data_IF_152642771128
#
_entry.id   IF_152642771128
#
_cell.length_a   1.000
_cell.length_b   1.000
_cell.length_c   1.000
_cell.angle_alpha   90.00
_cell.angle_beta   90.00
_cell.angle_gamma   90.00
#
_symmetry.space_group_name_H-M   'P 1'
#
loop_
_entity.id
_entity.type
_entity.pdbx_description
1 polymer ?
#
# COMPACT_ATOMS: atom_id res chain seq x y z
N UNK A 1 -19.34 8.61 8.36
CA UNK A 1 -18.40 8.74 9.91
C UNK A 1 -17.38 9.48 9.01
N UNK A 2 -16.87 10.99 8.99
CA UNK A 2 -15.71 11.40 8.15
C UNK A 2 -14.24 11.33 8.35
N UNK A 3 -13.64 10.38 7.81
CA UNK A 3 -12.28 10.28 8.01
C UNK A 3 -11.84 11.00 8.62
N UNK A 4 -10.72 9.98 9.62
CA UNK A 4 -10.10 11.20 10.49
C UNK A 4 -9.36 12.99 10.03
N UNK A 5 -9.69 13.77 10.33
CA UNK A 5 -8.99 15.54 9.56
C UNK A 5 -7.58 15.19 10.01
N UNK A 6 -7.11 15.45 8.56
CA UNK A 6 -6.03 16.06 8.76
C UNK A 6 -5.32 16.96 10.22
N UNK A 7 -4.53 16.79 10.55
CA UNK A 7 -4.57 17.77 12.39
C UNK A 7 -4.71 19.20 11.84
N UNK A 8 -5.35 19.76 12.55
CA UNK A 8 -5.88 21.26 12.38
C UNK A 8 -4.78 21.93 13.80
N UNK A 9 -4.68 23.18 12.74
CA UNK A 9 -4.05 24.63 13.67
C UNK A 9 -5.22 24.95 14.67
N UNK A 10 -4.68 24.66 16.09
CA UNK A 10 -5.47 24.89 16.80
C UNK A 10 -5.69 26.17 17.11
N UNK A 11 -4.32 27.44 16.81
CA UNK A 11 -4.11 28.85 17.16
C UNK A 11 -3.57 28.62 18.42
N UNK A 12 -3.34 27.75 19.03
CA UNK A 12 -2.35 27.89 20.26
C UNK A 12 -0.85 27.35 20.01
N UNK A 13 -0.03 27.39 21.01
CA UNK A 13 1.21 27.08 21.05
C UNK A 13 2.07 26.38 21.94
N UNK A 14 3.12 26.08 21.76
CA UNK A 14 4.02 25.32 22.99
C UNK A 14 5.47 26.53 22.64
N UNK A 15 5.83 27.23 23.92
CA UNK A 15 6.65 27.80 23.86
C UNK A 15 8.27 26.91 24.84
N UNK A 16 9.09 26.88 23.93
CA UNK A 16 10.85 26.17 24.44
C UNK A 16 11.59 27.40 24.47
N UNK A 17 12.10 27.15 25.87
CA UNK A 17 12.94 28.25 26.68
C UNK A 17 14.25 27.43 26.37
N UNK A 18 14.71 27.95 25.41
CA UNK A 18 16.43 27.29 25.12
C UNK A 18 17.53 27.96 26.52
N UNK A 19 18.75 27.09 26.66
CA UNK A 19 19.76 27.34 27.32
C UNK A 19 20.57 29.10 27.37
N UNK A 20 20.29 29.31 26.31
CA UNK A 20 21.14 30.64 25.60
C UNK A 20 20.04 31.88 25.83
N UNK A 21 18.78 31.33 26.50
CA UNK A 21 17.83 32.75 27.33
C UNK A 21 16.92 33.13 26.10
N UNK A 22 16.98 32.46 24.87
CA UNK A 22 15.97 32.84 23.57
C UNK A 22 14.66 32.00 24.23
N UNK A 23 13.14 32.36 23.71
CA UNK A 23 12.39 31.52 23.80
C UNK A 23 11.57 31.24 22.05
N UNK A 24 11.01 29.80 22.28
CA UNK A 24 10.58 29.89 20.51
C UNK A 24 9.32 29.32 20.88
N UNK A 25 8.60 30.04 19.50
CA UNK A 25 7.06 29.16 19.85
C UNK A 25 7.00 27.99 18.92
N UNK A 26 6.27 26.75 18.80
CA UNK A 26 6.16 25.90 18.36
C UNK A 26 4.19 25.94 18.16
N UNK A 27 3.47 25.94 16.89
CA UNK A 27 2.08 25.36 16.39
C UNK A 27 2.17 24.16 17.07
N UNK A 28 0.54 24.14 18.33
CA UNK A 28 0.07 23.31 18.69
C UNK A 28 -1.22 22.64 17.57
N UNK A 29 -0.90 21.67 16.78
CA UNK A 29 -1.89 20.62 16.15
C UNK A 29 -2.55 20.08 16.60
N UNK A 30 -3.94 19.45 16.61
CA UNK A 30 -4.90 18.59 17.08
C UNK A 30 -5.24 17.79 16.06
N UNK A 31 -5.45 16.39 16.50
CA UNK A 31 -5.42 15.49 15.46
C UNK A 31 -6.32 14.13 15.77
N UNK A 32 -6.69 13.29 15.17
CA UNK A 32 -7.05 11.88 16.09
C UNK A 32 -5.83 10.97 15.64
N UNK A 33 -5.13 10.41 16.52
CA UNK A 33 -4.71 9.33 16.86
C UNK A 33 -5.26 7.66 17.58
N UNK A 34 -4.87 6.77 17.39
CA UNK A 34 -5.56 5.87 18.24
C UNK A 34 -7.10 5.40 18.41
N UNK A 35 -7.75 6.30 18.28
CA UNK A 35 -8.81 6.98 18.44
C UNK A 35 -9.38 7.71 19.25
N UNK A 36 -8.38 8.63 19.84
CA UNK A 36 -8.78 9.89 20.86
C UNK A 36 -8.59 11.12 19.74
N UNK A 37 -8.55 11.95 20.80
CA UNK A 37 -8.33 13.23 20.17
C UNK A 37 -6.97 13.56 20.85
N UNK A 38 -5.78 14.31 20.16
CA UNK A 38 -4.22 14.06 20.44
C UNK A 38 -3.77 15.13 19.91
N UNK A 39 -3.06 15.65 20.84
CA UNK A 39 -2.43 17.39 20.59
C UNK A 39 -0.91 16.74 19.84
N UNK A 40 -0.37 17.37 19.12
CA UNK A 40 1.05 17.34 18.32
C UNK A 40 1.52 18.77 18.61
N UNK A 41 2.71 19.06 19.01
CA UNK A 41 3.85 19.86 18.39
C UNK A 41 4.21 20.20 17.12
N UNK A 42 4.18 20.79 16.24
CA UNK A 42 4.86 20.44 15.06
C UNK A 42 5.87 21.45 15.37
N UNK A 43 7.06 20.55 15.18
CA UNK A 43 8.79 20.93 15.28
C UNK A 43 9.21 21.10 13.89
N UNK A 44 8.69 21.06 13.08
CA UNK A 44 9.36 21.31 11.53
C UNK A 44 10.30 22.60 11.21
N UNK A 45 9.83 23.14 12.16
CA UNK A 45 10.50 24.71 12.09
C UNK A 45 11.66 24.73 13.37
N UNK A 46 12.33 23.91 14.14
CA UNK A 46 12.86 23.60 15.25
C UNK A 46 14.01 23.79 14.86
N UNK A 47 14.45 23.22 13.91
CA UNK A 47 16.42 22.92 13.10
C UNK A 47 16.25 24.33 12.58
N UNK A 48 15.51 24.99 12.17
CA UNK A 48 15.73 26.49 11.31
C UNK A 48 15.87 27.45 12.88
N UNK A 49 14.82 27.37 13.28
CA UNK A 49 14.80 28.42 14.68
C UNK A 49 15.88 28.56 16.04
N UNK A 50 16.43 27.30 15.74
CA UNK A 50 17.25 27.32 17.42
C UNK A 50 18.75 26.12 16.88
N UNK A 51 18.55 25.21 15.56
CA UNK A 51 19.95 24.76 15.41
C UNK A 51 19.86 22.85 16.15
N UNK A 52 18.74 22.94 17.04
CA UNK A 52 18.09 21.60 17.56
C UNK A 52 17.45 20.66 16.96
N UNK A 53 17.30 19.32 16.99
CA UNK A 53 17.03 18.18 16.82
C UNK A 53 16.26 17.55 17.59
N UNK A 54 15.26 16.83 17.50
CA UNK A 54 14.52 16.07 18.29
C UNK A 54 15.11 14.27 17.98
N UNK A 55 15.44 13.82 19.79
CA UNK A 55 16.05 12.65 19.67
C UNK A 55 14.52 12.00 20.28
N UNK A 56 14.26 10.88 19.16
CA UNK A 56 13.22 10.25 19.64
C UNK A 56 13.31 8.63 18.96
N UNK A 57 14.50 8.03 20.13
CA UNK A 57 14.69 6.71 19.53
C UNK A 57 13.50 5.59 19.41
N UNK A 58 13.31 4.77 18.12
CA UNK A 58 12.43 3.97 17.75
C UNK A 58 10.66 4.55 17.73
N UNK A 59 10.93 6.26 17.45
CA UNK A 59 9.80 7.00 16.92
C UNK A 59 8.31 6.83 17.98
N UNK A 60 8.95 6.42 18.97
CA UNK A 60 7.86 6.48 20.49
C UNK A 60 6.68 7.86 20.41
N UNK A 61 7.01 8.49 20.21
CA UNK A 61 6.68 9.84 20.75
C UNK A 61 6.42 10.76 19.82
N UNK A 62 6.84 10.18 18.33
CA UNK A 62 6.91 11.48 17.24
C UNK A 62 5.61 11.07 16.13
N UNK A 63 5.25 11.39 15.58
CA UNK A 63 4.10 11.55 14.10
C UNK A 63 4.77 12.08 13.39
N UNK A 64 4.66 11.07 12.26
CA UNK A 64 6.11 10.93 10.98
C UNK A 64 5.18 11.92 10.07
N UNK A 65 3.51 11.98 9.60
CA UNK A 65 2.38 12.39 9.08
C UNK A 65 1.23 12.41 9.49
N UNK A 66 0.43 13.35 8.85
CA UNK A 66 -0.91 12.82 8.49
C UNK A 66 -1.64 12.26 7.59
N UNK A 67 -2.39 11.15 7.80
CA UNK A 67 -2.86 10.27 6.68
C UNK A 67 -4.53 10.28 7.07
N UNK A 68 -5.15 10.64 5.52
CA UNK A 68 -6.27 10.24 5.81
C UNK A 68 -6.84 9.02 5.07
N UNK A 69 -6.30 8.21 5.10
CA UNK A 69 -6.17 6.79 4.07
C UNK A 69 -6.71 5.87 5.08
N UNK A 70 -6.06 5.32 6.26
CA UNK A 70 -6.70 4.42 7.24
C UNK A 70 -6.18 5.10 8.57
N UNK A 71 -7.61 4.33 8.98
CA UNK A 71 -7.39 4.73 10.49
C UNK A 71 -7.82 3.39 11.59
N UNK A 72 -6.64 3.24 12.19
CA UNK A 72 -6.79 2.11 13.41
C UNK A 72 -6.95 2.47 14.82
N UNK A 73 -8.13 2.06 15.75
CA UNK A 73 -8.57 1.90 16.81
C UNK A 73 -8.05 0.49 17.54
N UNK A 74 -6.80 0.01 18.18
CA UNK A 74 -6.87 -1.32 18.46
C UNK A 74 -6.85 -1.15 19.47
N UNK A 75 -7.73 -0.43 21.28
CA UNK A 75 -8.07 -0.65 21.90
C UNK A 75 -9.73 -1.27 21.43
N UNK A 76 -10.50 -0.40 20.63
CA UNK A 76 -12.03 -0.38 20.12
C UNK A 76 -11.44 -1.72 19.14
N UNK A 77 -10.40 -2.72 18.94
CA UNK A 77 -10.64 -3.28 17.32
C UNK A 77 -11.36 -2.74 15.95
N UNK A 78 -11.10 -1.20 15.73
CA UNK A 78 -11.56 -0.32 14.31
C UNK A 78 -10.83 -0.46 13.77
N UNK A 79 -10.95 -0.94 12.44
CA UNK A 79 -10.25 -0.59 11.48
C UNK A 79 -10.95 0.24 10.17
N UNK A 80 -10.22 1.23 9.34
CA UNK A 80 -11.37 2.13 8.53
C UNK A 80 -10.58 2.31 7.57
N UNK A 81 -10.72 2.13 6.48
CA UNK A 81 -10.13 2.79 5.13
C UNK A 81 -10.89 3.66 4.53
N UNK A 82 -10.28 5.12 3.97
CA UNK A 82 -11.35 6.21 4.01
C UNK A 82 -12.60 6.45 4.67
N UNK A 83 -12.94 6.32 5.71
CA UNK A 83 -13.91 6.01 7.04
C UNK A 83 -14.74 4.89 6.82
N UNK A 84 -14.57 3.85 5.67
CA UNK A 84 -15.93 2.79 5.93
C UNK A 84 -14.65 1.66 6.71
N UNK A 85 -15.58 1.14 7.58
CA UNK A 85 -15.34 -0.26 7.84
C UNK A 85 -14.85 -1.46 7.36
N UNK A 86 -13.35 -2.13 7.22
CA UNK A 86 -13.15 -3.08 6.81
C UNK A 86 -13.53 -4.12 6.89
N UNK A 87 -14.56 -4.80 8.19
CA UNK A 87 -15.32 -5.72 8.00
C UNK A 87 -16.46 -5.76 6.60
N UNK A 88 -17.21 -4.65 6.90
CA UNK A 88 -17.94 -4.10 5.89
C UNK A 88 -17.65 -4.44 4.44
N UNK A 89 -16.39 -3.54 4.23
CA UNK A 89 -15.67 -3.80 2.69
C UNK A 89 -15.32 -5.23 2.59
N UNK A 90 -14.88 -6.21 3.21
CA UNK A 90 -14.53 -7.44 3.24
C UNK A 90 -16.10 -8.51 3.01
N UNK A 91 -16.94 -7.93 3.24
CA UNK A 91 -18.16 -8.84 2.92
C UNK A 91 -18.84 -8.69 1.49
N UNK A 92 -18.54 -7.13 1.05
CA UNK A 92 -19.51 -6.43 0.69
C UNK A 92 -18.71 -5.93 -0.83
N UNK A 93 -17.21 -5.74 -1.47
CA UNK A 93 -16.50 -5.30 -1.86
C UNK A 93 -15.84 -6.60 -2.46
N UNK A 94 -14.80 -6.51 -3.83
CA UNK A 94 -14.06 -6.94 -4.30
C UNK A 94 -12.66 -5.93 -3.80
N UNK A 95 -11.61 -6.86 -4.02
CA UNK A 95 -10.06 -6.69 -3.57
C UNK A 95 -9.93 -4.98 -4.65
N UNK A 96 -10.04 -5.28 -5.82
CA UNK A 96 -9.86 -4.44 -6.52
C UNK A 96 -10.67 -3.28 -6.45
N UNK A 97 -12.07 -3.49 -5.81
CA UNK A 97 -12.71 -1.91 -5.66
C UNK A 97 -12.51 -1.25 -4.00
N UNK A 98 -11.74 -2.25 -2.96
CA UNK A 98 -10.93 -1.70 -2.41
C UNK A 98 -9.69 -0.87 -2.44
N UNK A 99 -8.95 -1.18 -3.46
CA UNK A 99 -7.45 -0.79 -4.16
C UNK A 99 -8.20 0.38 -4.33
N UNK A 100 -9.09 0.77 -5.67
CA UNK A 100 -10.14 1.82 -6.36
C UNK A 100 -10.33 3.03 -5.07
N UNK A 101 -10.92 2.53 -3.94
CA UNK A 101 -10.84 2.97 -2.65
C UNK A 101 -9.93 4.00 -1.99
N UNK A 102 -9.23 3.10 -1.97
CA UNK A 102 -7.61 3.76 -1.28
C UNK A 102 -7.02 5.10 -2.37
N UNK A 103 -7.20 4.11 -3.21
CA UNK A 103 -6.38 5.48 -4.54
C UNK A 103 -6.69 6.39 -4.71
N UNK A 104 -8.01 6.40 -4.84
CA UNK A 104 -8.94 7.81 -4.89
C UNK A 104 -10.27 8.53 -3.85
N UNK A 105 -10.16 7.65 -2.80
CA UNK A 105 -11.02 7.88 -1.25
C UNK A 105 -12.39 7.89 -1.37
N UNK A 106 -12.70 7.15 -2.57
CA UNK A 106 -14.43 6.68 -2.90
C UNK A 106 -14.49 5.32 -3.41
N UNK A 107 -15.43 4.27 -2.90
CA UNK A 107 -15.62 3.39 -3.98
C UNK A 107 -16.26 4.13 -5.17
N UNK A 108 -15.58 2.88 -6.03
CA UNK A 108 -15.91 2.93 -7.64
C UNK A 108 -17.50 2.84 -7.83
N UNK A 109 -17.81 3.24 -8.73
CA UNK A 109 -18.85 3.27 -9.69
C UNK A 109 -19.13 2.04 -10.14
N UNK A 110 -20.13 1.37 -10.86
CA UNK A 110 -20.38 0.32 -11.48
C UNK A 110 -19.58 0.42 -12.84
N UNK A 111 -19.31 1.12 -13.57
CA UNK A 111 -19.00 1.65 -14.80
C UNK A 111 -17.29 1.62 -14.51
N UNK A 112 -16.66 2.47 -13.62
CA UNK A 112 -15.51 2.51 -12.97
C UNK A 112 -15.07 0.99 -12.13
N UNK A 113 -15.75 0.52 -11.20
CA UNK A 113 -15.53 -0.70 -10.68
C UNK A 113 -14.73 -2.00 -12.19
N UNK A 114 -15.47 -1.61 -13.15
CA UNK A 114 -15.09 -2.43 -14.65
C UNK A 114 -14.17 -2.51 -14.94
N UNK A 115 -13.84 -0.77 -15.44
CA UNK A 115 -12.74 -0.34 -16.47
C UNK A 115 -11.50 -0.31 -15.59
N UNK A 116 -11.49 -0.42 -13.86
CA UNK A 116 -10.68 -0.31 -13.42
C UNK A 116 -10.06 -1.80 -12.82
N UNK A 117 -10.84 -2.89 -12.90
CA UNK A 117 -11.25 -4.28 -13.05
C UNK A 117 -10.19 -4.77 -14.72
N UNK A 118 -11.15 -3.98 -15.90
CA UNK A 118 -9.79 -4.44 -16.88
C UNK A 118 -8.62 -3.60 -17.48
N UNK A 119 -8.23 -2.75 -16.26
CA UNK A 119 -6.99 -1.88 -16.23
C UNK A 119 -6.03 -2.87 -15.17
N UNK A 120 -6.32 -3.48 -14.63
CA UNK A 120 -5.71 -4.52 -14.08
C UNK A 120 -5.56 -6.11 -14.64
N UNK A 121 -6.14 -6.35 -15.48
CA UNK A 121 -6.40 -7.44 -16.06
C UNK A 121 -5.61 -6.93 -17.21
N UNK A 122 -5.60 -6.29 -17.91
CA UNK A 122 -4.81 -5.67 -19.20
C UNK A 122 -2.86 -5.26 -18.70
N UNK A 123 -2.74 -5.33 -17.19
CA UNK A 123 -1.07 -5.27 -16.97
C UNK A 123 -1.00 -6.47 -15.92
N UNK A 124 -1.87 -7.60 -15.61
CA UNK A 124 -1.13 -8.59 -14.81
C UNK A 124 -0.05 -9.56 -15.62
N UNK A 125 -0.02 -9.29 -17.11
CA UNK A 125 1.45 -9.72 -17.64
C UNK A 125 2.79 -9.18 -17.09
N UNK A 126 3.84 -9.48 -16.95
CA UNK A 126 5.52 -9.38 -16.41
C UNK A 126 5.85 -9.55 -18.09
N UNK A 127 6.76 -9.28 -18.33
CA UNK A 127 7.72 -9.16 -19.33
C UNK A 127 8.26 -10.31 -19.50
N UNK A 128 8.32 -11.26 -20.79
CA UNK A 128 8.80 -12.54 -20.63
C UNK A 128 10.49 -12.70 -20.42
N UNK A 129 10.79 -11.60 -20.06
CA UNK A 129 12.31 -11.75 -19.61
C UNK A 129 12.60 -11.68 -18.05
N UNK A 130 11.53 -11.61 -17.09
CA UNK A 130 11.32 -11.82 -15.38
C UNK A 130 11.19 -13.34 -15.58
N UNK A 131 11.37 -14.33 -16.61
CA UNK A 131 11.53 -15.35 -16.29
C UNK A 131 12.76 -16.20 -16.37
N UNK A 132 13.74 -15.42 -17.35
CA UNK A 132 15.00 -15.72 -17.00
C UNK A 132 16.01 -15.15 -15.85
N UNK A 133 15.07 -13.97 -15.06
CA UNK A 133 16.01 -13.17 -13.89
C UNK A 133 15.06 -14.09 -12.69
N UNK A 134 14.09 -14.98 -12.48
CA UNK A 134 13.41 -15.86 -11.88
C UNK A 134 14.90 -17.09 -11.69
N UNK A 135 15.20 -17.65 -12.98
CA UNK A 135 16.53 -18.53 -12.89
C UNK A 135 17.46 -18.28 -12.04
N UNK A 136 17.56 -17.62 -12.02
CA UNK A 136 19.05 -17.25 -11.23
C UNK A 136 18.55 -17.42 -9.53
N UNK A 137 17.59 -17.98 -9.08
CA UNK A 137 17.43 -17.96 -8.16
C UNK A 137 17.50 -19.70 -7.42
N UNK A 138 17.71 -19.99 -6.36
CA UNK A 138 18.14 -21.68 -5.94
C UNK A 138 16.51 -21.93 -5.53
N UNK A 139 16.21 -23.18 -5.84
CA UNK A 139 15.54 -24.07 -5.44
C UNK A 139 15.56 -24.22 -3.70
N UNK A 140 13.99 -24.13 -3.29
CA UNK A 140 13.93 -23.29 -1.72
C UNK A 140 14.33 -22.42 -1.35
N UNK A 141 14.99 -21.14 -2.29
CA UNK A 141 15.00 -20.05 -1.61
C UNK A 141 13.73 -19.67 -1.17
N UNK A 142 13.98 -18.93 -0.12
CA UNK A 142 12.38 -18.43 0.63
C UNK A 142 11.76 -17.53 0.05
N UNK A 143 10.38 -17.37 -0.88
CA UNK A 143 9.71 -16.76 -1.43
C UNK A 143 9.32 -15.34 -1.53
N UNK A 144 9.63 -14.57 -0.19
CA UNK A 144 9.58 -12.98 0.32
C UNK A 144 11.44 -12.92 -0.30
N UNK A 145 12.41 -13.03 -0.43
CA UNK A 145 13.76 -13.24 -0.84
C UNK A 145 13.56 -12.78 -2.18
N UNK A 146 13.29 -13.82 -2.69
CA UNK A 146 12.44 -13.63 -4.51
C UNK A 146 11.99 -12.47 -4.73
N UNK A 147 10.69 -12.10 -3.76
CA UNK A 147 9.90 -11.25 -4.30
C UNK A 147 10.62 -9.50 -4.02
N UNK A 148 11.52 -9.67 -2.79
CA UNK A 148 12.14 -7.94 -3.21
C UNK A 148 12.91 -7.97 -3.84
N UNK A 149 13.76 -8.99 -4.65
CA UNK A 149 14.70 -9.11 -5.58
C UNK A 149 13.65 -8.37 -6.35
N UNK A 150 12.66 -9.26 -7.62
CA UNK A 150 12.08 -8.85 -8.43
C UNK A 150 11.12 -7.70 -8.52
N UNK A 151 10.21 -7.17 -7.45
CA UNK A 151 9.82 -6.35 -7.21
C UNK A 151 10.76 -5.05 -7.15
N UNK A 152 11.94 -4.81 -6.75
CA UNK A 152 13.03 -4.26 -7.33
C UNK A 152 13.18 -3.76 -8.34
N UNK A 153 13.26 -5.11 -9.04
CA UNK A 153 14.03 -5.22 -10.79
C UNK A 153 12.61 -4.42 -11.62
N UNK A 154 11.73 -4.61 -10.80
CA UNK A 154 10.45 -4.08 -12.17
C UNK A 154 10.62 -2.75 -12.61
N UNK A 155 11.15 -1.80 -11.83
CA UNK A 155 12.00 -0.43 -12.21
C UNK A 155 12.77 -0.42 -13.89
N UNK A 156 13.53 -1.44 -14.02
CA UNK A 156 14.71 -1.87 -14.83
C UNK A 156 13.59 -2.44 -15.70
N UNK A 157 12.11 -2.88 -15.95
CA UNK A 157 11.76 -3.55 -17.22
C UNK A 157 10.73 -2.51 -17.35
N UNK A 158 10.41 -2.20 -16.67
CA UNK A 158 8.96 -0.69 -16.59
C UNK A 158 9.55 0.11 -16.29
N UNK A 159 10.55 0.93 -17.10
CA UNK A 159 11.16 2.49 -16.60
C UNK A 159 10.35 3.47 -16.62
N UNK A 160 9.91 4.08 -15.74
CA UNK A 160 9.30 5.29 -14.79
C UNK A 160 9.75 5.98 -16.28
N UNK A 161 9.05 6.27 -17.37
CA UNK A 161 9.26 7.20 -18.57
C UNK A 161 9.59 8.34 -17.93
N UNK A 162 11.25 8.89 -17.87
CA UNK A 162 11.56 10.16 -17.16
C UNK A 162 11.37 11.44 -17.85
N UNK A 163 10.22 11.92 -17.67
CA UNK A 163 9.09 13.08 -18.18
C UNK A 163 10.73 14.24 -17.28
N UNK A 164 11.68 14.34 -18.10
CA UNK A 164 12.36 15.30 -17.71
C UNK A 164 12.51 15.63 -16.02
N UNK A 165 14.23 15.61 -15.47
CA UNK A 165 14.28 16.04 -14.65
C UNK A 165 14.50 15.97 -13.14
N UNK A 166 14.44 15.18 -12.61
CA UNK A 166 14.64 14.97 -10.33
C UNK A 166 13.52 15.67 -10.10
N UNK A 167 12.29 15.12 -10.50
CA UNK A 167 10.88 15.42 -9.69
C UNK A 167 10.75 14.43 -9.56
N UNK A 168 9.83 14.41 -7.90
CA UNK A 168 9.33 12.73 -7.06
C UNK A 168 8.42 12.73 -7.70
N UNK A 169 8.34 11.65 -7.59
CA UNK A 169 6.61 10.79 -7.97
C UNK A 169 5.85 11.60 -7.63
N UNK A 170 6.00 12.27 -6.25
CA UNK A 170 4.50 13.75 -5.80
C UNK A 170 4.64 14.75 -7.01
N UNK A 171 5.70 14.51 -7.24
CA UNK A 171 5.14 15.77 -8.61
C UNK A 171 4.75 15.12 -9.67
N UNK A 172 3.88 14.11 -10.09
CA UNK A 172 3.25 13.48 -11.16
C UNK A 172 1.99 14.04 -11.06
N UNK A 173 1.32 13.83 -12.63
CA UNK A 173 -0.11 14.06 -12.85
C UNK A 173 -0.69 13.07 -12.16
N UNK A 174 -1.71 13.27 -10.84
CA UNK A 174 -2.22 12.17 -10.57
C UNK A 174 -2.79 11.01 -11.17
N UNK A 175 -3.54 10.93 -12.68
CA UNK A 175 -3.82 10.21 -13.59
C UNK A 175 -2.51 9.23 -14.02
N UNK A 176 -0.87 9.77 -14.04
CA UNK A 176 0.12 9.27 -14.09
C UNK A 176 0.89 8.38 -12.79
N UNK A 177 0.41 8.60 -11.54
CA UNK A 177 0.86 7.88 -10.74
C UNK A 177 -0.39 7.04 -10.15
N UNK A 178 -1.53 6.68 -10.68
CA UNK A 178 -2.72 6.07 -10.72
C UNK A 178 -2.40 4.84 -11.51
N UNK A 179 -1.94 5.29 -12.80
CA UNK A 179 -1.73 4.22 -13.71
C UNK A 179 -0.35 3.47 -13.36
N UNK A 180 0.14 4.16 -12.55
CA UNK A 180 1.41 3.29 -12.23
C UNK A 180 1.20 2.46 -11.26
N UNK A 181 0.31 3.22 -9.93
CA UNK A 181 0.12 2.27 -9.22
C UNK A 181 -0.97 0.78 -9.46
N UNK A 182 -1.79 1.30 -10.45
CA UNK A 182 -2.73 -0.22 -11.12
C UNK A 182 -1.58 -0.65 -11.67
N UNK A 183 -0.61 -0.59 -12.42
CA UNK A 183 0.26 -1.38 -13.11
C UNK A 183 1.34 -2.36 -11.79
N UNK A 184 1.17 -1.71 -10.95
CA UNK A 184 1.99 -2.27 -9.91
C UNK A 184 0.96 -3.60 -9.20
N UNK A 185 -0.12 -2.89 -8.58
CA UNK A 185 -1.36 -4.12 -8.33
C UNK A 185 -1.45 -5.20 -8.81
N UNK A 186 -2.04 -4.94 -10.55
CA UNK A 186 -2.08 -5.66 -11.47
C UNK A 186 -0.65 -6.98 -11.72
N UNK A 187 0.54 -6.42 -11.24
CA UNK A 187 2.09 -7.56 -11.70
C UNK A 187 2.23 -8.44 -10.11
N UNK A 188 1.81 -7.56 -9.05
CA UNK A 188 2.07 -7.63 -7.90
C UNK A 188 1.92 -9.86 -7.82
N UNK A 189 0.41 -10.18 -8.13
CA UNK A 189 0.13 -11.47 -7.97
C UNK A 189 0.89 -12.26 -8.59
N UNK A 190 0.99 -12.05 -9.65
CA UNK A 190 1.96 -12.85 -10.98
C UNK A 190 3.46 -13.01 -10.45
N UNK A 191 3.95 -12.13 -10.21
CA UNK A 191 5.23 -11.80 -9.27
C UNK A 191 4.99 -12.80 -7.86
N UNK A 192 4.22 -13.04 -7.39
CA UNK A 192 4.13 -13.66 -5.81
C UNK A 192 3.81 -14.96 -6.55
N UNK A 193 2.92 -14.99 -7.35
CA UNK A 193 3.16 -17.00 -7.82
C UNK A 193 4.14 -17.31 -8.52
N UNK A 194 5.00 -16.54 -9.30
CA UNK A 194 6.01 -16.99 -10.30
C UNK A 194 7.22 -17.08 -8.87
N UNK A 195 7.74 -16.28 -7.90
CA UNK A 195 8.35 -16.60 -6.42
C UNK A 195 7.96 -17.92 -6.14
N UNK A 196 7.01 -18.24 -5.59
CA UNK A 196 6.66 -19.67 -5.18
C UNK A 196 6.54 -20.79 -5.83
N UNK A 197 6.56 -20.66 -7.38
CA UNK A 197 6.98 -21.70 -8.14
C UNK A 197 7.98 -21.70 -8.24
N UNK A 198 8.98 -21.07 -8.53
CA UNK A 198 10.32 -21.28 -8.58
C UNK A 198 10.72 -21.28 -7.24
N UNK A 199 10.40 -21.02 -6.10
CA UNK A 199 11.13 -21.74 -4.48
C UNK A 199 10.48 -23.56 -4.02
N UNK A 200 9.61 -24.04 -5.32
CA UNK A 200 8.98 -25.47 -5.12
C UNK A 200 9.78 -26.25 -6.34
N UNK A 201 10.09 -25.89 -7.43
CA UNK A 201 10.40 -25.82 -8.30
C UNK A 201 9.41 -26.51 -8.94
N UNK A 202 8.38 -26.09 -9.44
CA UNK A 202 7.52 -25.56 -10.22
C UNK A 202 7.71 -25.34 -11.37
N UNK A 203 6.72 -25.04 -12.71
CA UNK A 203 6.50 -24.67 -13.37
C UNK A 203 5.59 -23.20 -13.47
N UNK A 204 5.75 -22.47 -14.28
CA UNK A 204 5.14 -21.29 -13.97
C UNK A 204 3.71 -21.05 -15.06
N UNK A 205 2.63 -20.73 -14.29
CA UNK A 205 1.48 -20.56 -14.45
C UNK A 205 1.15 -18.89 -15.04
N UNK A 206 0.96 -18.94 -16.16
CA UNK A 206 0.46 -17.37 -16.95
C UNK A 206 -1.33 -16.51 -16.10
N UNK A 207 -1.66 -15.98 -15.74
CA UNK A 207 -2.78 -15.14 -15.75
C UNK A 207 -3.61 -15.71 -17.33
N UNK A 208 -5.27 -15.81 -16.46
CA UNK A 208 -6.28 -15.56 -17.43
C UNK A 208 -7.27 -14.39 -17.26
N UNK A 209 -7.68 -13.68 -18.46
CA UNK A 209 -8.27 -12.75 -18.15
C UNK A 209 -9.81 -13.00 -17.76
N UNK A 210 -9.95 -14.68 -18.03
CA UNK A 210 -11.73 -14.73 -17.56
C UNK A 210 -11.55 -14.89 -16.15
N UNK A 211 -10.37 -15.08 -15.36
CA UNK A 211 -10.71 -15.06 -13.84
C UNK A 211 -10.64 -13.93 -12.96
N UNK A 212 -11.46 -13.48 -11.90
CA UNK A 212 -11.63 -12.29 -11.32
C UNK A 212 -9.55 -12.45 -10.61
N UNK A 213 -9.53 -11.22 -9.98
CA UNK A 213 -8.06 -11.32 -9.42
C UNK A 213 -7.54 -12.13 -8.59
N UNK A 214 -8.76 -12.48 -7.31
CA UNK A 214 -8.26 -13.49 -6.53
C UNK A 214 -8.66 -15.12 -6.98
N UNK A 215 -9.08 -15.35 -7.98
CA UNK A 215 -9.20 -16.30 -8.84
C UNK A 215 -7.83 -16.67 -9.26
N UNK A 216 -7.66 -15.97 -10.33
CA UNK A 216 -6.61 -15.85 -11.14
C UNK A 216 -5.19 -16.24 -10.40
N UNK A 217 -5.28 -15.33 -9.16
CA UNK A 217 -3.77 -15.36 -8.36
C UNK A 217 -3.82 -17.05 -7.66
N UNK A 218 -4.66 -17.63 -7.39
CA UNK A 218 -4.49 -19.18 -7.17
C UNK A 218 -4.75 -19.76 -8.07
N UNK A 219 -5.29 -19.69 -9.23
CA UNK A 219 -4.95 -20.58 -10.45
C UNK A 219 -3.41 -20.16 -10.60
N UNK A 220 -3.08 -19.22 -10.81
CA UNK A 220 -1.25 -19.14 -10.93
C UNK A 220 -0.29 -19.77 -9.75
N UNK A 221 -0.79 -19.61 -8.53
CA UNK A 221 0.08 -20.53 -7.35
C UNK A 221 -0.40 -21.90 -7.67
N UNK A 222 -1.44 -22.69 -7.90
CA UNK A 222 -1.72 -23.94 -7.44
C UNK A 222 -2.44 -24.72 -9.09
N UNK A 223 -2.45 -24.04 -9.87
CA UNK A 223 -2.48 -25.10 -11.23
C UNK A 223 -0.91 -25.31 -12.06
N UNK A 224 -1.39 -26.55 -12.23
CA UNK A 224 -0.23 -27.72 -12.56
C UNK A 224 -0.59 -27.67 -14.40
N UNK A 225 0.42 -28.11 -15.14
CA UNK A 225 0.30 -28.18 -16.77
C UNK A 225 -0.19 -29.52 -16.67
N UNK A 226 0.07 -30.44 -15.89
CA UNK A 226 -0.41 -31.65 -16.24
C UNK A 226 -2.30 -31.95 -15.84
N UNK A 227 -2.79 -31.09 -15.04
CA UNK A 227 -3.77 -31.55 -14.52
C UNK A 227 -4.94 -30.14 -14.40
N UNK A 228 -6.56 -30.11 -14.74
CA UNK A 228 -6.98 -28.98 -14.90
C UNK A 228 -7.63 -28.73 -13.32
N UNK A 229 -6.92 -27.08 -13.29
CA UNK A 229 -7.06 -26.71 -11.97
C UNK A 229 -8.28 -25.87 -11.63
N UNK A 230 -9.21 -26.32 -10.85
CA UNK A 230 -10.58 -25.53 -11.24
C UNK A 230 -10.44 -24.54 -9.20
N UNK A 231 -10.65 -23.41 -9.57
CA UNK A 231 -10.71 -22.82 -8.09
C UNK A 231 -11.78 -22.84 -7.21
N UNK A 232 -11.62 -23.36 -6.26
CA UNK A 232 -12.96 -23.25 -5.49
C UNK A 232 -13.02 -22.27 -4.62
N UNK A 233 -14.94 -21.44 -5.36
CA UNK A 233 -14.85 -20.16 -4.57
C UNK A 233 -15.04 -19.52 -3.39
N UNK A 234 -15.02 -20.82 -2.24
CA UNK A 234 -14.87 -20.24 -0.85
C UNK A 234 -13.41 -20.33 -0.59
N UNK A 235 -12.45 -20.60 -1.78
CA UNK A 235 -11.40 -20.14 -1.42
C UNK A 235 -10.35 -18.80 -2.05
N UNK A 236 -11.61 -18.75 -3.03
CA UNK A 236 -11.59 -16.87 -3.62
C UNK A 236 -11.97 -15.68 -2.99
N UNK A 237 -12.94 -16.16 -1.83
CA UNK A 237 -13.67 -15.22 -1.38
C UNK A 237 -13.14 -15.75 -0.19
N UNK A 238 -11.96 -16.47 1.02
CA UNK A 238 -11.50 -16.12 1.61
C UNK A 238 -10.17 -15.36 1.16
N UNK A 239 -9.41 -15.51 -0.21
CA UNK A 239 -8.58 -14.47 -0.16
C UNK A 239 -8.80 -13.48 -0.66
N UNK A 240 -9.95 -13.06 -0.92
CA UNK A 240 -10.53 -11.45 -1.50
C UNK A 240 -10.25 -11.15 0.02
N UNK A 241 -11.04 -11.67 1.09
CA UNK A 241 -11.14 -11.37 2.44
C UNK A 241 -9.62 -10.57 3.41
N UNK A 242 -9.04 -11.79 2.57
CA UNK A 242 -7.64 -12.19 3.16
C UNK A 242 -6.75 -10.10 2.44
N UNK A 243 -6.77 -10.23 1.46
CA UNK A 243 -6.01 -8.98 1.20
C UNK A 243 -6.74 -8.03 1.18
N UNK A 244 -8.07 -7.68 1.21
CA UNK A 244 -8.92 -6.59 2.00
C UNK A 244 -7.88 -6.09 3.42
N UNK A 245 -8.18 -7.37 4.20
CA UNK A 245 -7.85 -6.87 5.49
C UNK A 245 -6.58 -6.46 5.36
N UNK A 246 -5.61 -7.06 4.68
CA UNK A 246 -4.23 -6.15 5.05
C UNK A 246 -4.24 -5.39 3.39
N UNK A 247 -4.51 -4.58 3.32
CA UNK A 247 -4.95 -3.57 2.13
C UNK A 247 -3.88 -2.33 2.23
N UNK A 248 -4.04 -1.82 3.52
CA UNK A 248 -3.65 -0.87 4.07
C UNK A 248 -3.21 -1.01 5.63
N UNK A 249 -2.20 -0.55 6.04
CA UNK A 249 -2.03 -0.58 7.74
C UNK A 249 -0.93 0.71 8.59
N UNK A 250 -1.81 1.55 7.70
CA UNK A 250 -1.42 3.41 8.33
C UNK A 250 0.40 3.08 7.71
N UNK A 251 0.91 4.11 8.09
CA UNK A 251 2.28 3.98 7.85
C UNK A 251 2.64 3.23 9.38
N UNK A 252 4.02 2.71 8.88
CA UNK A 252 4.84 1.72 9.81
C UNK A 252 6.07 2.51 10.48
N UNK A 253 5.76 3.64 10.92
CA UNK A 253 7.06 4.74 11.16
C UNK A 253 6.23 4.52 13.61
N UNK A 254 5.88 3.13 13.79
CA UNK A 254 5.42 3.19 14.90
C UNK A 254 6.17 2.15 15.30
N UNK A 255 7.41 1.26 14.54
CA UNK A 255 8.15 0.25 14.78
C UNK A 255 9.08 0.14 15.38
#
# INVERSE_FOLDING_TARGET
>A
MQCPEVPVDTGESVLVNLPDGRTITLPLLQGRGSGKVERFVDISSLAEKCGLLVFDPGFTCTASCASAVTFIDGPQGRCLYRGLKVDGLAREHTYPDVCYLLLHGELPDANESIRFNELLKSHSLVHEKFKEFFGGFQSGAHPMAIMVAVVGALSAFYPLEAGGGGSTVAGWPLARREGLAAQVIAKFPTLAAMAYKTAIGEPIVYPRRKLSFAENFLHMMFARPDEEYKVKPICAQALEAFMILHADHEQVSKQ
#
